data_IF_508520660417
#
_entry.id   IF_508520660417
#
_cell.length_a   1.000
_cell.length_b   1.000
_cell.length_c   1.000
_cell.angle_alpha   90.00
_cell.angle_beta   90.00
_cell.angle_gamma   90.00
#
_symmetry.space_group_name_H-M   'P 1'
#
loop_
_entity.id
_entity.type
_entity.pdbx_description
1 polymer ?
#
# COMPACT_ATOMS: atom_id res chain seq x y z
N UNK A 1 -7.92 4.82 29.84
CA UNK A 1 -8.31 6.50 29.05
C UNK A 1 -7.60 6.82 28.14
N UNK A 2 -8.40 6.79 27.26
CA UNK A 2 -7.48 7.16 25.78
C UNK A 2 -7.59 8.76 25.85
N UNK A 3 -6.68 9.25 25.52
CA UNK A 3 -6.50 10.57 25.39
C UNK A 3 -6.42 11.02 24.11
N UNK A 4 -7.66 11.27 23.64
CA UNK A 4 -8.03 12.46 22.36
C UNK A 4 -6.54 13.68 22.84
N UNK A 5 -5.67 13.53 21.42
CA UNK A 5 -5.14 14.46 21.33
C UNK A 5 -5.71 15.90 20.53
N UNK A 6 -7.04 15.51 20.18
CA UNK A 6 -7.34 16.78 19.17
C UNK A 6 -9.07 16.69 18.99
N UNK A 7 -9.52 16.96 19.20
CA UNK A 7 -11.11 17.00 18.27
C UNK A 7 -11.24 17.10 16.99
N UNK A 8 -12.11 15.35 16.30
CA UNK A 8 -12.16 15.47 15.20
C UNK A 8 -13.05 15.59 14.84
N UNK A 9 -13.56 16.81 13.52
CA UNK A 9 -14.41 17.01 12.73
C UNK A 9 -14.90 16.16 11.73
N UNK A 10 -15.80 15.36 12.22
CA UNK A 10 -16.50 14.53 11.02
C UNK A 10 -17.16 15.61 10.01
N UNK A 11 -17.01 14.62 8.84
CA UNK A 11 -17.15 15.08 7.20
C UNK A 11 -17.60 14.06 6.39
N UNK A 12 -18.74 13.83 6.03
CA UNK A 12 -19.28 12.81 5.17
C UNK A 12 -18.46 13.26 3.94
N UNK A 13 -18.65 13.87 3.16
CA UNK A 13 -17.75 14.16 1.66
C UNK A 13 -16.13 13.95 2.21
N UNK A 14 -15.52 14.31 3.16
CA UNK A 14 -13.99 14.50 3.25
C UNK A 14 -14.02 12.78 3.42
N UNK A 15 -14.50 11.83 4.54
CA UNK A 15 -14.62 10.74 4.97
C UNK A 15 -14.56 9.80 3.20
N UNK A 16 -15.61 9.94 2.38
CA UNK A 16 -16.03 9.02 1.22
C UNK A 16 -15.13 9.89 -0.16
N UNK A 17 -14.04 10.81 0.06
CA UNK A 17 -13.10 10.96 -0.81
C UNK A 17 -12.19 10.09 -1.38
N UNK A 18 -12.04 10.17 -2.88
CA UNK A 18 -10.88 9.23 -3.16
C UNK A 18 -9.93 9.62 -3.16
N UNK A 19 -9.57 10.50 -2.59
CA UNK A 19 -8.33 11.13 -2.06
C UNK A 19 -8.12 11.57 -1.05
N UNK A 20 -6.40 12.09 -0.55
CA UNK A 20 -6.20 11.86 0.90
C UNK A 20 -6.30 10.36 1.62
N UNK A 21 -6.39 10.64 3.22
CA UNK A 21 -6.36 9.92 3.97
C UNK A 21 -7.73 9.10 4.14
N UNK A 22 -8.63 8.64 3.45
CA UNK A 22 -9.60 8.05 3.24
C UNK A 22 -9.64 6.46 3.37
N UNK A 23 -10.51 5.80 3.38
CA UNK A 23 -10.84 3.89 3.32
C UNK A 23 -10.92 4.01 1.43
N UNK A 24 -11.79 4.75 0.69
CA UNK A 24 -12.26 4.64 -0.77
C UNK A 24 -10.67 4.77 -1.22
N UNK A 25 -9.68 5.67 -1.18
CA UNK A 25 -8.16 5.78 -1.96
C UNK A 25 -7.57 4.50 -1.49
N UNK A 26 -7.43 3.97 -0.16
CA UNK A 26 -6.52 3.06 0.07
C UNK A 26 -7.36 2.11 -0.50
N UNK A 27 -8.58 1.47 -0.48
CA UNK A 27 -9.00 0.01 -1.67
C UNK A 27 -8.79 0.47 -2.71
N UNK A 28 -9.17 1.83 -3.46
CA UNK A 28 -8.36 1.97 -4.68
C UNK A 28 -7.11 1.55 -5.02
N UNK A 29 -6.42 1.57 -4.50
CA UNK A 29 -4.76 1.87 -4.14
C UNK A 29 -4.47 0.58 -4.23
N UNK A 30 -4.85 -0.75 -3.35
CA UNK A 30 -4.86 -1.83 -2.93
C UNK A 30 -5.47 -2.47 -4.24
N UNK A 31 -6.69 -2.10 -5.29
CA UNK A 31 -7.25 -2.57 -6.30
C UNK A 31 -6.51 -2.48 -7.25
N UNK A 32 -5.75 -1.58 -7.81
CA UNK A 32 -4.59 -0.97 -8.81
C UNK A 32 -3.40 -2.25 -9.12
N UNK A 33 -3.00 -1.82 -7.84
CA UNK A 33 -1.83 -3.23 -7.82
C UNK A 33 -2.11 -4.41 -7.87
N UNK A 34 -3.01 -5.22 -6.96
CA UNK A 34 -3.58 -6.21 -7.35
C UNK A 34 -3.92 -6.31 -8.55
N UNK A 35 -4.63 -5.37 -9.93
CA UNK A 35 -4.92 -6.24 -10.67
C UNK A 35 -3.74 -6.09 -12.02
N UNK A 36 -2.66 -5.36 -11.63
CA UNK A 36 -1.09 -5.49 -12.45
C UNK A 36 -0.61 -6.70 -11.85
N UNK A 37 -0.51 -7.29 -11.35
CA UNK A 37 -0.15 -8.67 -10.66
C UNK A 37 -1.04 -9.76 -11.31
N UNK A 38 -2.72 -9.68 -11.10
CA UNK A 38 -3.51 -10.27 -11.65
C UNK A 38 -3.69 -10.51 -13.34
N UNK A 39 -3.19 -9.41 -13.74
CA UNK A 39 -3.14 -9.01 -15.41
C UNK A 39 -2.08 -9.93 -16.10
N UNK A 40 -0.97 -9.88 -15.17
CA UNK A 40 0.46 -10.18 -15.64
C UNK A 40 0.29 -11.40 -15.23
N UNK A 41 -0.42 -12.30 -14.78
CA UNK A 41 -0.54 -14.09 -14.23
C UNK A 41 0.36 -14.12 -13.43
N UNK A 42 1.17 -12.94 -12.73
CA UNK A 42 2.30 -13.15 -11.49
C UNK A 42 1.82 -13.88 -10.41
N UNK A 43 2.27 -14.80 -10.00
CA UNK A 43 2.89 -15.12 -8.76
C UNK A 43 3.99 -15.56 -7.48
N UNK A 44 3.36 -15.34 -6.40
CA UNK A 44 4.94 -15.16 -5.81
C UNK A 44 5.99 -16.88 -5.65
N UNK A 45 5.22 -17.44 -6.73
CA UNK A 45 6.23 -18.90 -6.92
C UNK A 45 7.18 -18.73 -8.10
N UNK A 46 6.74 -17.86 -8.98
CA UNK A 46 8.03 -17.46 -10.06
C UNK A 46 8.58 -16.29 -9.93
N UNK A 47 8.46 -15.48 -8.63
CA UNK A 47 9.46 -14.52 -7.30
C UNK A 47 10.71 -14.63 -7.89
N UNK A 48 11.25 -14.18 -8.93
CA UNK A 48 12.85 -14.32 -8.70
C UNK A 48 13.57 -12.82 -7.59
N UNK A 49 15.05 -12.83 -7.67
CA UNK A 49 15.44 -11.43 -6.89
C UNK A 49 14.46 -10.14 -7.49
N UNK A 50 14.04 -9.56 -6.33
CA UNK A 50 13.71 -7.88 -6.57
C UNK A 50 15.13 -7.12 -6.51
N UNK A 51 14.96 -6.88 -7.69
CA UNK A 51 16.48 -5.65 -8.54
C UNK A 51 15.54 -4.37 -8.29
N UNK A 52 16.39 -3.09 -7.29
CA UNK A 52 15.77 -1.95 -7.22
C UNK A 52 16.89 -1.16 -7.81
N UNK A 53 16.28 -0.61 -9.09
CA UNK A 53 17.16 0.12 -9.77
C UNK A 53 16.95 1.80 -9.94
N UNK A 54 15.35 1.98 -10.08
CA UNK A 54 14.93 3.38 -10.10
C UNK A 54 15.12 3.92 -8.66
N UNK A 55 14.94 5.12 -8.17
CA UNK A 55 14.79 5.68 -7.11
C UNK A 55 12.99 5.24 -7.01
N UNK A 56 12.44 5.57 -7.41
CA UNK A 56 10.86 5.18 -6.91
C UNK A 56 10.93 3.41 -6.24
N UNK A 57 11.38 2.73 -6.89
CA UNK A 57 11.72 1.19 -6.80
C UNK A 57 12.09 1.03 -4.91
N UNK A 58 13.19 2.09 -4.73
CA UNK A 58 14.16 2.12 -3.60
C UNK A 58 12.50 2.66 -2.63
N UNK A 59 12.39 3.87 -2.99
CA UNK A 59 11.46 4.41 -2.11
C UNK A 59 10.30 3.29 -1.42
N UNK A 60 10.02 2.95 -2.01
CA UNK A 60 8.54 1.94 -2.09
C UNK A 60 9.15 0.56 -1.45
N UNK A 61 10.33 -0.07 -1.61
CA UNK A 61 10.92 -0.88 -1.36
C UNK A 61 10.89 -1.15 0.06
N UNK A 62 12.06 0.30 0.39
CA UNK A 62 11.98 0.59 1.55
C UNK A 62 11.29 1.25 2.69
N UNK A 63 10.09 1.51 2.69
CA UNK A 63 8.46 1.91 2.74
C UNK A 63 8.17 0.80 3.58
N UNK A 64 7.66 -0.25 2.33
CA UNK A 64 7.34 -1.63 2.22
C UNK A 64 8.02 -2.71 3.75
N UNK A 65 9.42 -2.06 3.76
CA UNK A 65 9.93 -2.48 5.09
C UNK A 65 10.08 -1.81 6.49
N UNK A 66 9.44 -0.97 6.46
CA UNK A 66 8.85 -0.64 7.88
C UNK A 66 7.66 -1.14 8.81
N UNK A 67 6.72 -1.86 7.68
CA UNK A 67 5.43 -2.39 7.96
C UNK A 67 5.66 -3.13 9.48
N UNK A 68 6.31 -4.35 9.67
CA UNK A 68 6.48 -4.86 10.97
C UNK A 68 6.49 -3.87 12.44
N UNK A 69 7.40 -2.70 11.60
CA UNK A 69 8.00 -1.72 13.10
C UNK A 69 6.43 -0.93 13.27
N UNK A 70 5.87 -0.41 12.41
CA UNK A 70 4.39 0.38 12.58
C UNK A 70 3.57 -0.35 13.03
N UNK A 71 3.24 -1.50 12.67
CA UNK A 71 2.22 -2.57 13.88
C UNK A 71 2.70 -2.78 15.30
N UNK A 72 4.02 -2.88 15.33
CA UNK A 72 4.44 -2.91 16.63
C UNK A 72 4.24 -2.05 17.52
N UNK A 73 4.65 -0.56 17.30
CA UNK A 73 4.25 0.71 17.51
C UNK A 73 2.93 0.76 17.67
N UNK A 74 2.36 0.17 16.54
CA UNK A 74 0.43 0.91 17.14
C UNK A 74 -0.52 -0.87 18.21
N UNK A 75 0.29 -1.82 18.15
CA UNK A 75 0.31 -2.61 19.54
C UNK A 75 0.58 -1.98 21.12
N UNK A 76 2.04 -1.81 21.06
CA UNK A 76 2.41 -1.13 22.18
C UNK A 76 1.64 0.52 22.54
N UNK A 77 1.66 1.34 21.96
CA UNK A 77 0.67 2.60 21.73
C UNK A 77 -0.54 2.64 21.37
N UNK A 78 -1.53 1.90 21.23
CA UNK A 78 -2.78 1.75 21.04
C UNK A 78 -3.21 2.60 20.54
N UNK A 79 -2.51 3.06 19.19
CA UNK A 79 -2.35 4.32 17.72
C UNK A 79 -2.55 4.07 16.66
N UNK A 80 -3.72 3.67 16.67
CA UNK A 80 -4.53 2.95 15.57
C UNK A 80 -3.79 4.34 14.02
N UNK A 81 -4.01 5.34 14.47
CA UNK A 81 -3.83 6.21 13.52
C UNK A 81 -2.70 6.05 12.67
N UNK A 82 -1.63 5.60 13.48
CA UNK A 82 -0.02 5.36 12.83
C UNK A 82 0.03 4.59 11.80
N UNK A 83 -1.04 3.37 11.68
CA UNK A 83 -1.21 2.29 10.54
C UNK A 83 -1.61 2.94 9.48
N UNK A 84 -2.82 4.27 9.94
CA UNK A 84 -3.77 5.11 8.33
C UNK A 84 -2.73 5.82 8.10
N UNK A 85 -1.65 6.53 8.73
CA UNK A 85 -0.77 7.21 8.31
C UNK A 85 0.28 6.36 7.44
N UNK A 86 0.74 5.44 7.96
CA UNK A 86 1.69 4.62 7.19
C UNK A 86 1.31 4.10 5.51
N UNK A 87 -0.36 3.59 5.90
CA UNK A 87 -1.03 3.36 4.51
C UNK A 87 -0.97 4.01 3.78
N UNK A 88 -1.29 5.38 4.27
CA UNK A 88 -1.56 6.28 3.06
C UNK A 88 0.19 6.95 2.77
N UNK A 89 0.96 7.00 3.21
CA UNK A 89 2.10 7.09 2.83
C UNK A 89 2.40 5.96 1.92
N UNK A 90 2.04 4.58 2.03
CA UNK A 90 2.53 3.44 0.87
C UNK A 90 1.53 3.93 0.14
N UNK A 91 0.30 4.08 0.23
CA UNK A 91 -0.48 4.64 -1.27
C UNK A 91 0.25 5.89 -2.25
N UNK A 92 0.56 6.63 -1.58
CA UNK A 92 1.52 7.38 -2.15
C UNK A 92 2.92 7.38 -3.15
N UNK A 93 3.59 6.32 -2.30
CA UNK A 93 4.82 5.98 -2.83
C UNK A 93 4.50 4.66 -3.91
N UNK A 94 3.27 4.14 -3.59
CA UNK A 94 2.83 3.12 -4.71
C UNK A 94 2.46 4.25 -6.04
N UNK A 95 1.92 4.96 -6.26
CA UNK A 95 1.51 5.99 -6.98
C UNK A 95 2.41 6.28 -8.38
N UNK A 96 3.68 6.63 -7.44
CA UNK A 96 5.38 7.65 -7.54
C UNK A 96 6.03 6.67 -8.83
N UNK A 97 5.35 4.90 -7.53
CA UNK A 97 6.28 4.16 -8.63
C UNK A 97 5.30 3.66 -10.02
N UNK A 98 4.29 3.83 -9.82
CA UNK A 98 3.30 2.98 -10.79
C UNK A 98 3.22 4.16 -12.35
N UNK A 99 3.97 5.33 -11.93
CA UNK A 99 3.87 6.71 -12.80
C UNK A 99 4.85 6.90 -13.99
N UNK A 100 6.30 6.17 -12.43
CA UNK A 100 7.88 6.06 -13.13
C UNK A 100 8.17 4.98 -13.85
N UNK A 101 7.69 3.90 -13.05
CA UNK A 101 8.47 2.66 -13.43
C UNK A 101 7.43 2.14 -14.26
N UNK A 102 7.50 1.66 -15.96
CA UNK A 102 6.45 0.82 -16.12
C UNK A 102 6.67 -0.67 -16.10
N UNK A 103 5.37 -1.41 -15.24
CA UNK A 103 5.26 -2.78 -15.14
C UNK A 103 5.55 -3.92 -16.26
N UNK A 104 3.80 -3.60 -16.86
CA UNK A 104 3.55 -4.82 -17.41
C UNK A 104 4.30 -4.72 -19.00
N UNK A 105 5.23 -3.31 -19.55
CA UNK A 105 5.81 -2.88 -20.45
C UNK A 105 7.12 -3.05 -20.26
N UNK A 106 7.83 -3.46 -18.84
CA UNK A 106 9.28 -4.03 -18.99
C UNK A 106 9.59 -5.00 -19.41
N UNK A 107 10.82 -5.58 -19.94
CA UNK A 107 11.52 -6.57 -20.21
C UNK A 107 12.06 -7.24 -18.39
N UNK A 108 11.91 -8.64 -18.51
CA UNK A 108 13.12 -9.22 -17.55
C UNK A 108 14.30 -9.37 -17.60
N UNK A 109 14.93 -8.94 -16.37
CA UNK A 109 14.43 -9.49 -14.89
C UNK A 109 13.51 -8.54 -14.11
N UNK A 110 13.42 -7.24 -14.67
CA UNK A 110 12.70 -5.94 -13.84
C UNK A 110 11.56 -6.25 -13.95
N UNK A 111 10.80 -6.66 -14.81
CA UNK A 111 9.47 -6.83 -14.86
C UNK A 111 8.52 -7.89 -13.71
N UNK A 112 9.70 -8.43 -13.54
CA UNK A 112 9.63 -9.76 -12.71
C UNK A 112 9.63 -9.00 -10.63
N UNK A 113 10.48 -8.29 -11.18
CA UNK A 113 10.89 -7.51 -9.94
C UNK A 113 9.92 -6.28 -9.45
N UNK A 114 9.30 -5.83 -10.55
CA UNK A 114 7.73 -4.80 -10.42
C UNK A 114 6.68 -5.35 -9.71
N UNK A 115 6.69 -6.57 -10.84
CA UNK A 115 5.55 -7.32 -10.22
C UNK A 115 5.49 -7.94 -8.78
N UNK A 116 6.56 -8.22 -8.09
CA UNK A 116 6.69 -8.63 -6.76
C UNK A 116 6.63 -7.28 -6.03
N UNK A 117 7.07 -6.25 -6.29
CA UNK A 117 6.38 -4.93 -5.41
C UNK A 117 5.52 -4.03 -5.28
N UNK A 118 4.75 -4.81 -6.58
CA UNK A 118 3.17 -4.77 -6.74
C UNK A 118 2.58 -5.93 -5.90
N UNK A 119 2.60 -6.86 -5.85
CA UNK A 119 2.32 -7.67 -5.27
C UNK A 119 2.36 -7.51 -3.55
N UNK A 120 3.71 -7.29 -3.08
CA UNK A 120 4.13 -6.44 -1.75
C UNK A 120 2.89 -5.59 -1.19
N UNK A 121 2.90 -4.52 -2.12
CA UNK A 121 2.15 -3.36 -1.89
C UNK A 121 0.89 -3.57 -1.66
N UNK A 122 0.25 -4.73 -2.25
CA UNK A 122 -1.11 -5.06 -2.55
C UNK A 122 -1.70 -5.96 -0.94
N UNK A 123 -0.42 -6.50 -0.92
CA UNK A 123 -0.53 -7.67 0.61
C UNK A 123 -0.33 -7.21 1.60
N UNK A 124 0.46 -5.63 1.71
CA UNK A 124 0.28 -4.70 2.94
C UNK A 124 -0.64 -3.98 3.15
N UNK A 125 -1.29 -3.51 1.75
CA UNK A 125 -2.81 -2.62 2.23
C UNK A 125 -3.72 -3.24 2.24
N UNK A 126 -3.91 -4.55 1.94
CA UNK A 126 -4.79 -5.57 2.35
C UNK A 126 -4.63 -5.84 3.99
N UNK A 127 -3.66 -6.49 4.46
CA UNK A 127 -3.36 -6.86 5.87
C UNK A 127 -3.82 -5.45 6.67
N UNK A 128 -3.41 -4.18 6.49
CA UNK A 128 -3.34 -3.37 7.13
C UNK A 128 -4.44 -2.78 7.42
N UNK A 129 -5.36 -2.73 6.34
CA UNK A 129 -6.55 -2.60 6.41
C UNK A 129 -7.55 -3.51 6.95
N UNK A 130 -6.94 -4.45 6.74
CA UNK A 130 -7.56 -5.47 7.58
C UNK A 130 -7.71 -5.21 8.72
N UNK A 131 -6.50 -5.29 9.64
CA UNK A 131 -6.53 -4.29 10.95
C UNK A 131 -7.48 -3.53 11.51
N UNK A 132 -7.56 -2.55 10.64
CA UNK A 132 -8.21 -1.44 10.83
C UNK A 132 -9.81 -1.92 10.67
N UNK A 133 -10.30 -2.91 10.75
CA UNK A 133 -11.86 -3.26 9.97
C UNK A 133 -12.21 -3.23 8.25
N UNK A 134 -11.60 -2.82 7.52
CA UNK A 134 -11.84 -2.32 6.60
C UNK A 134 -11.52 -3.24 5.23
N UNK A 135 -12.85 -3.65 4.75
CA UNK A 135 -12.21 -4.62 3.79
C UNK A 135 -11.75 -3.86 2.04
N UNK A 136 -11.16 -5.14 1.63
CA UNK A 136 -10.72 -4.73 0.12
C UNK A 136 -11.56 -5.80 -1.05
N UNK A 137 -12.01 -4.82 -2.17
CA UNK A 137 -12.43 -5.41 -3.04
C UNK A 137 -11.56 -5.42 -4.50
N UNK A 138 -11.41 -6.81 -4.98
CA UNK A 138 -10.94 -7.48 -6.58
C UNK A 138 -10.78 -5.97 -7.41
N UNK A 139 -11.92 -5.42 -7.26
CA UNK A 139 -12.94 -4.00 -8.65
C UNK A 139 -13.11 -3.05 -7.54
N UNK A 140 -13.20 -2.43 -8.40
CA UNK A 140 -13.49 -0.88 -8.00
C UNK A 140 -13.84 0.15 -9.18
#
# INVERSE_FOLDING_TARGET
MLFRSSDYVFSWDKMLALQGNTAPYLQYQYTRAAKLVRDAGWTPAVAGRIHVEAPEERALARHLLNFGLVLAAVGEEARPNYLCNYLYELAGWSSRFYEACPVLRSEEPVRGSRLALCHLTALVLRTGLDCLGIGVSEQM
#
